data_IF_175422112398
#
_entry.id   IF_175422112398
#
_cell.length_a   1.000
_cell.length_b   1.000
_cell.length_c   1.000
_cell.angle_alpha   90.00
_cell.angle_beta   90.00
_cell.angle_gamma   90.00
#
_symmetry.space_group_name_H-M   'P 1'
#
loop_
_entity.id
_entity.type
_entity.pdbx_description
1 polymer ?
#
# COMPACT_ATOMS: atom_id res chain seq x y z
N UNK A 1 -1.34 34.95 -0.37
CA UNK A 1 -0.01 34.61 -1.22
C UNK A 1 -0.60 33.12 -1.77
N UNK A 2 -0.59 32.98 -3.10
CA UNK A 2 -0.96 31.99 -3.35
C UNK A 2 -0.38 30.47 -3.34
N UNK A 3 -0.93 29.47 -2.90
CA UNK A 3 -0.29 27.96 -2.58
C UNK A 3 -0.79 26.93 -3.48
N UNK A 4 0.00 27.22 -4.85
CA UNK A 4 -0.14 26.47 -5.49
C UNK A 4 1.05 25.43 -5.39
N UNK A 5 -0.21 24.00 -5.13
CA UNK A 5 0.77 22.59 -5.53
C UNK A 5 0.79 22.48 -6.89
N UNK A 6 2.31 22.65 -7.83
CA UNK A 6 2.51 22.84 -8.62
C UNK A 6 1.77 21.50 -9.42
N UNK A 7 1.26 21.71 -10.87
CA UNK A 7 0.84 20.45 -11.44
C UNK A 7 2.17 20.36 -12.02
N UNK A 8 2.66 18.78 -11.81
CA UNK A 8 3.49 18.73 -12.85
C UNK A 8 3.47 19.00 -14.51
N UNK A 9 4.40 19.42 -15.04
CA UNK A 9 4.63 19.71 -16.38
C UNK A 9 4.19 18.21 -17.07
N UNK A 10 3.35 18.01 -17.66
CA UNK A 10 2.60 16.91 -18.73
C UNK A 10 3.84 16.56 -19.51
N UNK A 11 3.92 15.22 -20.24
CA UNK A 11 5.25 14.91 -21.07
C UNK A 11 4.93 15.28 -22.30
N UNK A 12 3.66 15.92 -23.10
CA UNK A 12 3.28 16.39 -24.35
C UNK A 12 4.44 18.08 -23.89
N UNK A 13 4.50 18.36 -22.57
CA UNK A 13 5.08 20.11 -22.43
C UNK A 13 6.42 20.40 -22.32
N UNK A 14 7.44 18.94 -21.99
CA UNK A 14 8.43 18.76 -22.09
C UNK A 14 9.37 19.07 -22.84
N UNK A 15 10.11 20.23 -22.64
CA UNK A 15 11.73 20.15 -24.04
C UNK A 15 11.36 19.56 -24.71
N UNK A 16 11.47 19.83 -26.15
CA UNK A 16 11.84 18.48 -26.95
C UNK A 16 12.65 16.93 -26.92
N UNK A 17 13.93 17.71 -26.57
CA UNK A 17 14.81 16.79 -26.36
C UNK A 17 14.84 15.85 -25.30
N UNK A 18 14.21 16.41 -24.05
CA UNK A 18 13.54 15.49 -22.94
C UNK A 18 12.76 14.12 -23.59
N UNK A 19 11.52 15.24 -24.31
CA UNK A 19 10.31 13.83 -25.30
C UNK A 19 11.18 13.14 -25.88
N UNK A 20 12.19 13.33 -26.05
CA UNK A 20 12.79 12.40 -27.47
C UNK A 20 13.64 11.46 -26.77
N UNK A 21 14.42 11.73 -25.47
CA UNK A 21 15.31 10.76 -24.65
C UNK A 21 14.18 10.31 -23.83
N UNK A 22 13.00 10.50 -23.65
CA UNK A 22 12.22 9.69 -22.67
C UNK A 22 11.45 8.71 -23.34
N UNK A 23 10.95 8.89 -24.85
CA UNK A 23 10.48 8.26 -25.74
C UNK A 23 11.28 6.72 -25.78
N UNK A 24 12.69 7.22 -26.15
CA UNK A 24 13.74 6.39 -26.85
C UNK A 24 13.91 5.30 -25.33
N UNK A 25 14.19 6.31 -24.46
CA UNK A 25 14.61 4.93 -22.60
C UNK A 25 13.19 4.26 -22.76
N UNK A 26 12.06 4.86 -23.27
CA UNK A 26 11.00 3.33 -22.49
C UNK A 26 10.29 2.81 -23.58
N UNK A 27 10.68 2.82 -25.03
CA UNK A 27 10.77 2.01 -26.12
C UNK A 27 11.28 0.42 -25.73
N UNK A 28 10.28 -0.75 -26.12
CA UNK A 28 10.75 -2.01 -26.06
C UNK A 28 11.50 -2.27 -26.88
N UNK A 29 12.61 -3.24 -26.74
CA UNK A 29 13.40 -3.52 -27.59
C UNK A 29 12.87 -4.41 -28.56
N UNK A 30 13.71 -4.10 -29.47
CA UNK A 30 13.41 -5.18 -30.77
C UNK A 30 14.31 -6.10 -30.84
N UNK A 31 14.46 -7.56 -31.89
CA UNK A 31 15.47 -8.24 -32.02
C UNK A 31 16.23 -7.80 -31.94
N UNK A 32 16.97 -6.73 -32.96
CA UNK A 32 17.70 -6.00 -33.42
C UNK A 32 18.00 -4.31 -32.77
N UNK A 33 17.56 -4.06 -31.81
CA UNK A 33 17.32 -2.60 -31.68
C UNK A 33 17.96 -2.98 -29.85
N UNK A 34 18.76 -2.22 -29.48
CA UNK A 34 18.81 -2.42 -28.05
C UNK A 34 17.53 -1.71 -27.19
N UNK A 35 17.53 -2.78 -26.08
CA UNK A 35 15.77 -2.42 -25.67
C UNK A 35 16.67 -0.80 -24.45
N UNK A 36 15.22 0.25 -24.62
CA UNK A 36 15.57 1.36 -23.83
C UNK A 36 16.23 0.76 -22.40
N UNK A 37 16.49 1.81 -21.26
CA UNK A 37 16.79 1.77 -19.91
C UNK A 37 15.34 1.65 -19.20
N UNK A 38 14.61 2.20 -19.76
CA UNK A 38 13.25 2.20 -18.49
C UNK A 38 12.13 1.29 -19.47
N UNK A 39 12.69 0.41 -20.62
CA UNK A 39 11.64 -0.53 -21.21
C UNK A 39 11.16 -1.59 -20.77
N UNK A 40 11.80 -2.29 -19.33
CA UNK A 40 11.46 -3.45 -18.39
C UNK A 40 11.03 -2.65 -17.01
N UNK A 41 10.09 -1.47 -16.88
CA UNK A 41 9.99 -0.83 -15.99
C UNK A 41 8.35 -0.97 -16.09
N UNK A 42 7.74 -1.24 -14.68
CA UNK A 42 6.27 -1.33 -14.52
C UNK A 42 5.40 0.01 -14.95
N UNK A 43 4.44 0.33 -15.13
CA UNK A 43 3.94 1.35 -15.88
C UNK A 43 3.74 2.53 -14.52
N UNK A 44 3.79 1.67 -12.97
CA UNK A 44 3.78 2.45 -11.87
C UNK A 44 5.46 3.32 -12.07
N UNK A 45 6.52 2.88 -12.25
CA UNK A 45 7.25 2.97 -12.56
C UNK A 45 7.81 4.53 -13.20
N UNK A 46 7.18 4.00 -14.12
CA UNK A 46 7.10 5.08 -14.93
C UNK A 46 6.30 6.60 -14.82
N UNK A 47 5.22 6.37 -14.40
CA UNK A 47 4.38 7.44 -14.29
C UNK A 47 5.04 8.08 -12.89
N UNK A 48 6.01 7.67 -11.47
CA UNK A 48 6.26 8.01 -10.27
C UNK A 48 7.62 8.45 -11.24
N UNK A 49 8.48 8.06 -12.40
CA UNK A 49 9.42 9.09 -12.74
C UNK A 49 9.24 10.20 -13.75
N UNK A 50 8.07 10.26 -13.97
CA UNK A 50 7.31 11.19 -15.31
C UNK A 50 6.52 12.38 -13.98
N UNK A 51 6.08 11.98 -13.21
CA UNK A 51 5.50 12.88 -12.50
C UNK A 51 6.78 13.68 -11.70
N UNK A 52 7.35 12.98 -10.90
CA UNK A 52 8.78 13.66 -10.14
C UNK A 52 9.77 14.64 -11.29
N UNK A 53 9.68 13.81 -12.89
CA UNK A 53 10.25 14.79 -13.61
C UNK A 53 9.81 16.03 -14.03
N UNK A 54 7.96 16.04 -14.66
CA UNK A 54 7.60 16.80 -14.73
C UNK A 54 7.63 17.80 -13.85
N UNK A 55 7.13 17.28 -12.39
CA UNK A 55 7.19 18.39 -11.44
C UNK A 55 8.79 19.64 -11.25
N UNK A 56 9.79 18.74 -11.58
CA UNK A 56 11.04 18.80 -11.50
C UNK A 56 11.05 20.52 -12.61
N UNK A 57 10.56 20.27 -14.01
CA UNK A 57 10.34 20.49 -14.61
C UNK A 57 9.78 21.84 -14.53
N UNK A 58 8.38 21.37 -13.78
CA UNK A 58 7.77 22.95 -13.72
C UNK A 58 8.47 23.98 -12.66
N UNK A 59 9.02 23.17 -11.84
CA UNK A 59 9.86 24.00 -11.02
C UNK A 59 11.06 24.84 -11.57
N UNK A 60 11.34 24.55 -12.20
CA UNK A 60 12.60 25.28 -12.89
C UNK A 60 12.02 26.15 -14.25
N UNK A 61 10.81 26.33 -14.96
CA UNK A 61 10.26 26.83 -15.48
C UNK A 61 9.40 27.88 -14.43
N UNK A 62 9.18 27.90 -13.38
CA UNK A 62 8.52 28.48 -12.48
C UNK A 62 9.78 29.88 -11.89
N UNK A 63 10.52 29.16 -11.67
CA UNK A 63 11.86 29.72 -11.29
C UNK A 63 12.84 30.61 -12.77
N UNK A 64 12.17 30.31 -14.05
CA UNK A 64 12.50 31.42 -15.36
C UNK A 64 14.03 30.58 -15.82
N UNK A 65 14.44 29.36 -14.75
CA UNK A 65 15.61 28.58 -15.32
C UNK A 65 15.86 27.80 -16.25
N UNK A 66 14.67 27.39 -16.71
CA UNK A 66 14.30 26.43 -17.25
C UNK A 66 14.91 26.76 -19.11
N UNK A 67 15.94 26.30 -18.81
CA UNK A 67 16.75 26.11 -20.49
C UNK A 67 16.32 24.99 -21.26
N UNK A 68 15.59 25.07 -22.09
CA UNK A 68 14.88 24.03 -23.03
C UNK A 68 15.64 23.64 -24.04
N UNK A 69 16.98 24.34 -24.09
CA UNK A 69 17.92 23.69 -25.58
C UNK A 69 18.86 22.72 -24.96
N UNK A 70 19.49 22.88 -23.67
CA UNK A 70 20.31 21.89 -23.30
C UNK A 70 19.73 20.39 -22.64
N UNK A 71 20.31 19.44 -22.78
CA UNK A 71 19.80 18.32 -22.21
C UNK A 71 19.75 18.06 -20.61
N UNK A 72 18.98 17.20 -20.65
CA UNK A 72 18.30 16.74 -19.02
C UNK A 72 19.45 17.09 -17.67
N UNK A 73 20.67 16.47 -18.20
CA UNK A 73 21.29 16.31 -17.10
C UNK A 73 22.50 17.64 -17.14
N UNK A 74 22.29 18.56 -17.78
CA UNK A 74 22.90 19.78 -17.63
C UNK A 74 22.19 20.65 -16.88
N UNK A 75 21.07 20.40 -16.87
CA UNK A 75 20.31 21.36 -16.10
C UNK A 75 20.25 21.34 -13.81
N UNK A 76 21.18 19.49 -13.84
CA UNK A 76 20.83 19.09 -12.77
C UNK A 76 22.19 19.59 -11.83
N UNK A 77 21.89 21.02 -10.88
CA UNK A 77 23.10 21.12 -10.32
C UNK A 77 22.70 20.56 -8.68
N UNK A 78 24.21 20.64 -7.80
CA UNK A 78 23.72 20.54 -6.51
C UNK A 78 22.71 21.65 -5.77
N UNK A 79 23.08 22.57 -6.33
CA UNK A 79 21.81 23.95 -6.02
C UNK A 79 20.77 24.03 -6.22
N UNK A 80 20.57 23.18 -7.67
CA UNK A 80 18.77 23.74 -8.06
C UNK A 80 18.24 22.49 -7.69
N UNK A 81 18.85 21.79 -7.72
CA UNK A 81 18.32 20.23 -6.39
C UNK A 81 17.54 20.05 -5.32
N UNK A 82 18.47 21.01 -4.57
CA UNK A 82 18.48 21.47 -3.31
C UNK A 82 17.67 22.12 -2.97
N UNK A 83 17.24 23.09 -3.81
CA UNK A 83 16.32 24.53 -3.85
C UNK A 83 15.17 23.92 -3.94
N UNK A 84 14.98 22.87 -4.97
CA UNK A 84 13.62 21.86 -5.48
C UNK A 84 13.24 21.29 -4.46
N UNK A 85 14.36 20.52 -3.40
CA UNK A 85 13.88 19.42 -2.32
C UNK A 85 13.56 20.58 -1.01
N UNK A 86 13.77 21.59 -1.29
CA UNK A 86 13.42 22.55 -0.25
C UNK A 86 11.77 23.12 -0.26
N UNK A 87 12.08 23.44 -1.77
CA UNK A 87 10.09 23.66 -2.24
C UNK A 87 9.22 22.68 -2.09
N UNK A 88 9.56 21.65 -1.94
CA UNK A 88 9.06 20.33 -1.94
C UNK A 88 8.48 20.14 -0.26
N UNK A 89 9.81 20.37 0.15
CA UNK A 89 9.79 19.63 1.94
C UNK A 89 8.78 20.92 2.50
N UNK A 90 8.49 21.93 2.25
CA UNK A 90 7.75 22.70 2.73
C UNK A 90 5.97 22.93 2.71
N UNK A 91 5.85 21.60 2.19
CA UNK A 91 4.36 21.59 1.23
C UNK A 91 3.85 19.64 1.69
N UNK A 92 4.94 18.87 1.26
CA UNK A 92 5.40 17.57 1.58
C UNK A 92 5.51 16.63 2.58
N UNK A 93 5.06 15.74 2.83
CA UNK A 93 6.16 15.43 3.63
C UNK A 93 7.72 14.39 3.01
N UNK A 94 8.31 14.23 3.95
CA UNK A 94 9.90 14.33 4.00
C UNK A 94 9.70 12.77 3.14
N UNK A 95 9.28 11.94 3.30
CA UNK A 95 8.96 10.50 2.28
C UNK A 95 8.38 10.83 1.15
N UNK A 96 7.50 11.78 0.59
CA UNK A 96 7.06 12.49 -0.59
C UNK A 96 8.29 13.04 -1.37
N UNK A 97 9.25 13.84 -0.64
CA UNK A 97 9.89 14.41 -0.86
C UNK A 97 11.13 13.50 -1.76
N UNK A 98 10.90 12.57 -0.59
CA UNK A 98 12.35 10.95 -0.70
C UNK A 98 11.67 10.24 -2.24
N UNK A 99 10.48 10.39 -2.30
CA UNK A 99 9.67 9.59 -3.63
C UNK A 99 9.91 10.37 -5.07
N UNK A 100 9.67 12.06 -4.61
CA UNK A 100 10.03 12.86 -6.04
C UNK A 100 11.23 12.73 -6.69
N UNK A 101 12.52 12.65 -5.31
CA UNK A 101 13.91 12.80 -5.93
C UNK A 101 14.40 11.81 -6.30
N UNK A 102 14.04 10.78 -5.95
CA UNK A 102 14.40 9.72 -6.27
C UNK A 102 13.52 8.54 -8.17
N UNK A 103 12.29 9.61 -7.85
CA UNK A 103 11.28 9.79 -9.64
C UNK A 103 12.22 10.69 -10.17
N UNK A 104 13.31 11.32 -9.98
CA UNK A 104 13.82 12.69 -10.41
C UNK A 104 15.12 11.66 -11.26
N UNK A 105 15.82 10.84 -9.99
CA UNK A 105 17.05 10.47 -10.32
C UNK A 105 16.67 9.20 -11.11
N UNK A 106 15.42 8.63 -11.27
CA UNK A 106 15.49 7.58 -12.22
C UNK A 106 15.26 8.11 -13.51
N UNK A 107 14.25 9.02 -13.75
CA UNK A 107 14.40 9.43 -15.20
C UNK A 107 15.23 9.90 -15.64
N UNK A 108 16.72 10.83 -15.37
CA UNK A 108 17.24 10.94 -15.26
C UNK A 108 18.23 10.13 -16.24
N UNK A 109 18.50 9.08 -15.22
CA UNK A 109 19.25 7.76 -15.12
C UNK A 109 18.70 7.02 -17.08
N UNK A 110 17.32 7.08 -16.75
CA UNK A 110 17.06 6.25 -17.91
C UNK A 110 16.90 7.08 -19.43
N UNK A 111 16.84 8.81 -19.56
CA UNK A 111 17.05 9.46 -20.30
C UNK A 111 18.34 10.18 -20.81
N UNK A 112 19.57 9.94 -20.00
CA UNK A 112 21.35 10.20 -20.35
C UNK A 112 21.60 9.39 -20.45
N UNK A 113 20.95 7.81 -20.14
CA UNK A 113 22.22 6.38 -19.63
C UNK A 113 23.25 6.71 -18.89
N UNK A 114 23.25 7.29 -17.77
CA UNK A 114 24.13 7.38 -16.99
C UNK A 114 24.11 7.26 -15.77
N UNK A 115 25.22 7.30 -14.26
CA UNK A 115 25.32 6.81 -13.26
C UNK A 115 25.87 8.18 -12.53
N UNK A 116 25.98 9.11 -13.19
CA UNK A 116 26.78 10.32 -12.40
C UNK A 116 25.57 10.83 -11.28
N UNK A 117 24.60 11.12 -11.63
CA UNK A 117 23.56 11.25 -10.49
C UNK A 117 23.36 9.98 -8.70
N UNK A 118 24.00 9.64 -8.68
CA UNK A 118 23.78 8.73 -7.68
C UNK A 118 23.97 9.80 -6.01
N UNK A 119 24.04 10.93 -6.51
CA UNK A 119 23.89 11.45 -5.08
C UNK A 119 22.43 11.89 -4.76
N UNK A 120 21.72 12.17 -5.66
CA UNK A 120 20.05 11.81 -5.54
C UNK A 120 19.58 11.00 -4.39
N UNK A 121 20.29 10.00 -4.49
CA UNK A 121 19.91 8.78 -3.94
C UNK A 121 20.24 9.40 -2.11
N UNK A 122 21.29 10.01 -2.32
CA UNK A 122 21.75 10.26 -0.72
C UNK A 122 21.29 11.32 0.22
N UNK A 123 20.46 12.48 -1.18
CA UNK A 123 19.55 13.00 -0.65
C UNK A 123 18.20 12.81 -0.69
N UNK A 124 17.70 11.38 -1.34
CA UNK A 124 16.32 11.19 -1.52
C UNK A 124 16.45 10.48 0.44
N UNK A 125 17.40 9.88 0.66
CA UNK A 125 17.23 8.74 1.88
C UNK A 125 17.60 10.14 2.93
N UNK A 126 18.25 11.58 3.14
CA UNK A 126 18.32 12.12 3.85
C UNK A 126 17.14 12.38 4.50
N UNK A 127 15.79 12.83 3.19
CA UNK A 127 14.56 13.41 3.65
C UNK A 127 13.48 12.16 3.90
N UNK A 128 14.59 10.86 3.88
CA UNK A 128 13.32 9.65 4.08
C UNK A 128 13.61 9.71 5.53
N UNK A 129 14.78 9.66 6.17
CA UNK A 129 15.36 9.40 7.35
C UNK A 129 14.99 10.58 8.43
N UNK A 130 14.85 11.84 7.90
CA UNK A 130 14.58 12.67 8.83
C UNK A 130 12.77 13.21 8.78
N UNK A 131 12.53 12.50 8.13
CA UNK A 131 11.10 12.96 8.11
C UNK A 131 10.69 12.32 9.35
N UNK A 132 9.83 12.67 9.80
CA UNK A 132 9.06 12.85 11.71
C UNK A 132 7.97 11.01 11.22
N UNK A 133 8.58 10.25 11.93
CA UNK A 133 7.49 9.25 11.75
C UNK A 133 6.24 9.88 11.84
N UNK A 134 5.49 10.29 11.02
CA UNK A 134 4.05 10.95 10.90
C UNK A 134 3.33 9.56 10.91
N UNK A 135 3.31 8.81 11.57
CA UNK A 135 2.41 7.97 12.01
C UNK A 135 2.56 7.38 13.23
N UNK A 136 1.96 7.56 14.54
CA UNK A 136 2.19 7.13 15.40
C UNK A 136 1.50 5.53 14.76
N UNK A 137 2.03 4.40 14.44
CA UNK A 137 1.33 3.41 13.87
C UNK A 137 1.31 2.40 14.79
N UNK A 138 1.84 2.53 15.90
CA UNK A 138 1.80 1.75 17.39
C UNK A 138 0.39 1.92 17.15
N UNK A 139 0.03 3.09 17.50
CA UNK A 139 -1.14 3.52 18.30
C UNK A 139 -2.31 2.97 17.19
N UNK A 140 -2.08 2.57 16.15
CA UNK A 140 -3.62 2.13 15.05
C UNK A 140 -2.91 0.74 14.90
N UNK A 141 -2.10 -0.29 15.58
CA UNK A 141 -1.92 -1.34 15.31
C UNK A 141 -3.54 -1.75 16.75
N UNK A 142 -4.06 -2.73 15.42
CA UNK A 142 -5.16 -3.62 16.40
C UNK A 142 -4.98 -5.14 15.91
N UNK A 143 -5.43 -5.77 17.23
CA UNK A 143 -4.99 -7.76 17.18
C UNK A 143 -5.87 -7.95 15.85
N UNK A 144 -5.04 -9.12 15.16
CA UNK A 144 -5.71 -9.51 13.90
C UNK A 144 -6.70 -10.22 14.58
N UNK A 145 -7.24 -10.91 15.60
CA UNK A 145 -8.27 -11.18 15.76
C UNK A 145 -9.32 -10.82 15.96
N UNK A 146 -9.60 -9.55 16.53
CA UNK A 146 -10.26 -8.79 16.66
C UNK A 146 -10.92 -8.26 14.86
N UNK A 147 -9.83 -8.01 14.35
CA UNK A 147 -10.18 -7.82 12.78
C UNK A 147 -10.94 -8.52 12.30
N UNK A 148 -10.51 -10.11 12.27
CA UNK A 148 -11.35 -10.93 12.05
C UNK A 148 -12.65 -10.96 12.39
N UNK A 149 -12.98 -11.15 13.37
CA UNK A 149 -13.83 -10.98 14.50
C UNK A 149 -15.03 -9.73 13.77
N UNK A 150 -14.81 -9.09 13.98
CA UNK A 150 -15.57 -7.79 13.71
C UNK A 150 -15.75 -8.17 12.40
N UNK A 151 -14.76 -8.30 11.17
CA UNK A 151 -15.33 -9.31 9.47
C UNK A 151 -16.99 -10.29 9.60
N UNK A 152 -16.10 -11.39 10.39
CA UNK A 152 -17.18 -11.95 10.83
C UNK A 152 -18.74 -11.55 10.93
N UNK A 153 -18.67 -10.55 12.20
CA UNK A 153 -19.78 -10.08 12.84
C UNK A 153 -20.65 -8.87 11.52
N UNK A 154 -19.70 -8.35 11.02
CA UNK A 154 -20.59 -7.68 9.75
C UNK A 154 -21.40 -8.74 8.84
N UNK A 155 -20.28 -9.59 8.48
CA UNK A 155 -20.92 -10.47 7.34
C UNK A 155 -22.20 -11.83 8.14
N UNK A 156 -22.38 -11.67 9.56
CA UNK A 156 -23.65 -12.37 10.34
C UNK A 156 -24.55 -11.52 10.18
N UNK A 157 -24.36 -9.80 10.20
CA UNK A 157 -25.76 -9.54 10.32
C UNK A 157 -25.72 -8.74 9.00
N UNK A 158 -25.02 -8.55 8.16
CA UNK A 158 -25.55 -8.81 6.47
C UNK A 158 -26.45 -10.42 6.41
N UNK A 159 -26.10 -10.92 6.73
CA UNK A 159 -26.79 -12.38 6.30
C UNK A 159 -28.22 -12.35 6.68
N UNK A 160 -28.73 -11.78 7.95
CA UNK A 160 -29.83 -11.41 8.56
C UNK A 160 -30.63 -10.12 7.80
N UNK A 161 -29.95 -9.61 7.02
CA UNK A 161 -31.19 -8.38 6.15
C UNK A 161 -31.61 -8.52 5.08
N UNK A 162 -33.03 -8.38 5.66
CA UNK A 162 -34.03 -8.97 4.16
C UNK A 162 -34.36 -7.90 3.53
N UNK A 163 -34.63 -6.91 4.15
CA UNK A 163 -34.84 -5.35 3.93
C UNK A 163 -34.46 -4.54 3.16
N UNK A 164 -32.66 -4.75 2.62
CA UNK A 164 -31.93 -4.04 1.73
C UNK A 164 -30.98 -5.04 1.40
N UNK A 165 -31.98 -5.84 0.17
CA UNK A 165 -30.47 -7.17 0.11
C UNK A 165 -29.39 -6.53 -0.85
N UNK A 166 -29.16 -5.17 -1.64
CA UNK A 166 -28.09 -4.70 -2.28
C UNK A 166 -27.31 -4.34 -0.90
N UNK A 167 -27.70 -3.67 0.20
CA UNK A 167 -27.00 -3.39 1.24
C UNK A 167 -26.53 -4.49 1.84
N UNK A 168 -27.18 -5.45 2.82
CA UNK A 168 -26.92 -6.58 3.08
C UNK A 168 -25.45 -7.31 2.51
N UNK A 169 -25.77 -7.53 1.15
CA UNK A 169 -24.81 -7.99 0.01
C UNK A 169 -23.40 -7.01 0.07
N UNK A 170 -23.43 -5.80 -0.12
CA UNK A 170 -22.28 -5.10 0.20
C UNK A 170 -21.67 -5.19 1.66
N UNK A 171 -22.63 -5.00 2.79
CA UNK A 171 -22.06 -5.22 3.89
C UNK A 171 -21.42 -6.60 3.98
N UNK A 172 -21.91 -7.62 3.62
CA UNK A 172 -21.35 -9.25 3.54
C UNK A 172 -20.30 -8.87 2.99
N UNK A 173 -20.16 -8.66 1.72
CA UNK A 173 -18.90 -8.73 0.89
C UNK A 173 -17.58 -7.95 1.80
N UNK A 174 -18.32 -6.58 2.44
CA UNK A 174 -17.16 -5.92 3.13
C UNK A 174 -16.20 -6.57 4.86
N UNK A 175 -17.60 -7.19 4.84
CA UNK A 175 -17.23 -7.98 6.50
C UNK A 175 -16.08 -8.94 5.83
N UNK A 176 -16.44 -9.90 4.82
CA UNK A 176 -15.57 -10.78 3.96
C UNK A 176 -14.04 -9.83 3.98
N UNK A 177 -13.91 -9.07 2.93
CA UNK A 177 -12.40 -8.52 2.76
C UNK A 177 -12.00 -8.31 4.39
N UNK A 178 -12.32 -7.71 5.36
CA UNK A 178 -11.72 -7.61 6.62
C UNK A 178 -11.52 -8.43 7.42
N UNK A 179 -11.97 -9.90 7.12
CA UNK A 179 -11.60 -10.80 7.87
C UNK A 179 -10.56 -11.80 7.06
N UNK A 180 -10.61 -11.57 5.48
CA UNK A 180 -9.45 -12.07 4.61
C UNK A 180 -8.48 -11.57 4.42
N UNK A 181 -8.25 -9.65 5.15
CA UNK A 181 -7.01 -9.20 4.93
C UNK A 181 -6.50 -9.29 6.68
N UNK A 182 -7.23 -10.25 7.54
CA UNK A 182 -7.16 -9.82 9.16
C UNK A 182 -6.16 -11.23 9.10
N UNK A 183 -6.65 -12.72 8.17
CA UNK A 183 -5.84 -14.11 8.11
C UNK A 183 -4.74 -14.21 6.82
N UNK A 184 -5.36 -13.44 5.96
CA UNK A 184 -4.04 -13.36 5.39
C UNK A 184 -3.79 -12.17 4.33
N UNK A 185 -3.02 -11.17 5.14
CA UNK A 185 -2.81 -9.92 4.94
C UNK A 185 -2.03 -9.47 3.41
N UNK A 186 -2.48 -9.59 2.26
CA UNK A 186 -1.88 -9.68 1.48
C UNK A 186 -1.97 -8.38 1.16
N UNK A 187 -0.85 -8.23 0.14
CA UNK A 187 -0.78 -5.98 -0.48
C UNK A 187 -2.11 -5.71 -1.68
N UNK A 188 -2.68 -4.89 -1.25
CA UNK A 188 -3.81 -3.91 -1.69
C UNK A 188 -3.74 -4.35 -3.33
N UNK A 189 -2.93 -4.15 -3.92
CA UNK A 189 -2.59 -4.59 -5.54
C UNK A 189 -2.76 -6.09 -5.76
N UNK A 190 -2.69 -6.85 -4.68
CA UNK A 190 -2.61 -8.48 -4.79
C UNK A 190 -4.15 -8.78 -4.57
N UNK A 191 -5.01 -7.97 -3.56
CA UNK A 191 -6.22 -8.14 -3.22
C UNK A 191 -7.45 -7.67 -4.37
N UNK A 192 -7.25 -6.61 -5.18
CA UNK A 192 -7.64 -6.25 -5.89
C UNK A 192 -7.46 -7.42 -7.64
N UNK A 193 -6.42 -7.93 -7.35
CA UNK A 193 -5.72 -8.57 -8.78
C UNK A 193 -7.01 -10.42 -8.38
N UNK A 194 -7.64 -10.17 -7.07
CA UNK A 194 -8.13 -11.86 -7.03
C UNK A 194 -8.98 -11.71 -8.00
N UNK A 195 -8.90 -12.81 -8.94
CA UNK A 195 -9.41 -13.09 -10.24
C UNK A 195 -9.86 -14.79 -10.00
N UNK A 196 -10.93 -14.76 -10.08
CA UNK A 196 -11.82 -16.34 -9.72
C UNK A 196 -11.25 -17.57 -11.25
N UNK A 197 -10.96 -18.72 -10.91
CA UNK A 197 -10.20 -19.57 -12.19
C UNK A 197 -8.55 -18.87 -12.51
N UNK A 198 -8.12 -17.97 -12.18
CA UNK A 198 -6.73 -17.60 -12.37
C UNK A 198 -6.15 -17.29 -11.25
N UNK A 199 -6.30 -16.16 -10.33
CA UNK A 199 -5.37 -16.13 -9.35
C UNK A 199 -5.91 -16.51 -7.89
N UNK A 200 -7.16 -16.70 -8.13
CA UNK A 200 -7.81 -17.55 -7.06
C UNK A 200 -8.93 -18.73 -7.28
N UNK A 201 -8.59 -19.97 -6.90
CA UNK A 201 -9.08 -21.13 -7.34
C UNK A 201 -9.58 -22.19 -6.42
N UNK A 202 -10.29 -23.00 -6.30
CA UNK A 202 -11.06 -23.84 -5.08
C UNK A 202 -9.63 -25.28 -5.68
N UNK A 203 -9.53 -25.71 -4.46
CA UNK A 203 -8.49 -26.73 -4.66
C UNK A 203 -9.19 -27.75 -3.43
N UNK A 204 -9.80 -28.64 -3.78
CA UNK A 204 -10.38 -29.66 -2.55
C UNK A 204 -11.36 -28.80 -1.86
N UNK A 205 -11.32 -28.99 -0.54
CA UNK A 205 -12.40 -28.03 0.43
C UNK A 205 -11.87 -26.73 0.75
N UNK A 206 -10.96 -26.40 -0.02
CA UNK A 206 -10.02 -24.98 0.38
C UNK A 206 -10.16 -24.36 -0.81
N UNK A 207 -9.97 -22.89 -0.61
CA UNK A 207 -10.01 -22.01 -2.10
C UNK A 207 -8.22 -21.78 -1.70
N UNK A 208 -7.68 -21.87 -2.96
CA UNK A 208 -6.25 -21.21 -2.54
C UNK A 208 -5.68 -19.77 -3.54
N UNK A 209 -4.93 -19.01 -3.16
CA UNK A 209 -4.37 -17.85 -3.94
C UNK A 209 -3.33 -18.14 -4.62
N UNK A 210 -2.87 -17.69 -5.80
CA UNK A 210 -1.25 -17.55 -5.96
C UNK A 210 -1.26 -16.59 -7.03
N UNK A 211 -0.11 -15.95 -6.76
CA UNK A 211 0.38 -14.57 -7.50
C UNK A 211 1.86 -14.62 -8.23
N UNK A 212 2.02 -15.01 -9.61
CA UNK A 212 3.35 -15.27 -10.41
C UNK A 212 4.25 -13.96 -9.92
N UNK A 213 5.43 -14.14 -9.94
CA UNK A 213 6.42 -13.00 -9.17
C UNK A 213 6.31 -11.55 -10.06
N UNK A 214 5.69 -11.68 -11.63
CA UNK A 214 5.40 -10.04 -12.41
C UNK A 214 4.33 -9.43 -11.31
N UNK A 215 3.53 -10.23 -10.75
CA UNK A 215 2.16 -9.60 -10.17
C UNK A 215 2.64 -8.89 -8.69
N UNK A 216 4.11 -9.30 -8.12
CA UNK A 216 4.32 -9.41 -6.89
C UNK A 216 4.99 -8.20 -6.94
N UNK A 217 5.21 -7.61 -5.78
CA UNK A 217 6.56 -6.38 -5.04
C UNK A 217 7.42 -6.83 -5.27
N UNK A 218 7.85 -8.28 -4.32
CA UNK A 218 8.87 -8.74 -3.94
C UNK A 218 9.57 -9.63 -5.15
N UNK A 219 8.97 -10.19 -6.27
CA UNK A 219 9.19 -10.90 -7.45
C UNK A 219 9.52 -12.37 -7.10
N UNK A 220 8.53 -12.52 -6.06
CA UNK A 220 8.50 -13.81 -5.69
C UNK A 220 7.05 -14.10 -5.75
N UNK A 221 6.82 -15.69 -5.96
CA UNK A 221 5.33 -16.25 -5.76
C UNK A 221 4.89 -15.98 -4.51
N UNK A 222 3.71 -15.43 -4.65
CA UNK A 222 3.03 -15.44 -3.01
C UNK A 222 1.86 -16.77 -3.53
N UNK A 223 2.01 -18.02 -2.54
CA UNK A 223 0.70 -19.01 -2.49
C UNK A 223 0.36 -18.90 -1.50
N UNK A 224 -0.86 -18.79 -1.45
CA UNK A 224 -1.42 -19.51 0.33
C UNK A 224 -3.01 -20.26 0.25
N UNK A 225 -2.77 -21.01 0.59
CA UNK A 225 -4.28 -21.56 1.25
C UNK A 225 -5.18 -21.09 1.90
N UNK A 226 -6.48 -20.23 1.87
CA UNK A 226 -7.59 -19.88 2.39
C UNK A 226 -7.34 -21.02 3.93
N UNK A 227 -8.04 -20.13 4.73
CA UNK A 227 -8.52 -21.12 5.97
C UNK A 227 -10.02 -21.51 5.79
N UNK A 228 -10.03 -22.51 6.61
CA UNK A 228 -10.67 -23.17 6.71
C UNK A 228 -12.10 -22.75 6.66
N UNK A 229 -12.71 -21.63 7.91
CA UNK A 229 -13.63 -20.74 8.57
C UNK A 229 -13.81 -19.86 7.11
N UNK A 230 -13.16 -19.07 6.88
CA UNK A 230 -13.41 -18.14 5.18
C UNK A 230 -13.18 -19.33 4.34
N UNK A 231 -12.92 -20.40 3.88
CA UNK A 231 -13.24 -20.90 2.85
C UNK A 231 -14.99 -21.31 2.49
N UNK A 232 -15.62 -21.09 4.16
CA UNK A 232 -17.54 -21.39 4.04
C UNK A 232 -18.02 -20.07 3.57
N UNK A 233 -17.45 -19.44 4.23
CA UNK A 233 -17.90 -17.80 4.17
C UNK A 233 -17.49 -16.98 2.39
N UNK A 234 -15.99 -17.96 1.74
CA UNK A 234 -16.65 -17.29 0.18
C UNK A 234 -17.63 -18.07 -0.15
N UNK A 235 -17.90 -19.24 -0.20
CA UNK A 235 -18.79 -20.10 -0.93
C UNK A 235 -19.82 -20.14 -0.61
N UNK A 236 -20.67 -18.92 0.37
CA UNK A 236 -21.74 -18.04 0.76
C UNK A 236 -21.58 -16.83 -0.16
N UNK A 237 -20.47 -16.12 -0.16
CA UNK A 237 -20.41 -14.83 -0.98
C UNK A 237 -20.16 -15.11 -2.03
N UNK A 238 -19.74 -16.33 -2.90
CA UNK A 238 -19.67 -16.82 -4.48
C UNK A 238 -21.00 -17.18 -4.70
N UNK A 239 -21.71 -18.35 -4.30
CA UNK A 239 -23.04 -18.65 -5.00
C UNK A 239 -23.79 -17.31 -4.43
N UNK A 240 -24.02 -16.60 -3.43
CA UNK A 240 -25.12 -15.59 -3.05
C UNK A 240 -24.74 -14.09 -3.06
N UNK A 241 -24.05 -13.71 -2.66
CA UNK A 241 -23.99 -12.60 -2.59
C UNK A 241 -22.98 -12.06 -3.92
N UNK A 242 -22.13 -11.99 -4.55
CA UNK A 242 -21.28 -11.45 -5.64
C UNK A 242 -22.29 -11.78 -6.66
N UNK A 243 -22.97 -12.91 -7.26
CA UNK A 243 -23.64 -12.57 -8.29
C UNK A 243 -25.06 -11.27 -8.22
N UNK A 244 -25.46 -11.03 -7.20
CA UNK A 244 -26.59 -10.26 -6.70
C UNK A 244 -25.79 -8.55 -6.50
N UNK A 245 -24.66 -8.18 -6.54
CA UNK A 245 -23.78 -7.42 -6.80
C UNK A 245 -23.40 -7.05 -8.64
N UNK A 246 -22.68 -8.63 -9.08
CA UNK A 246 -22.58 -8.27 -10.44
C UNK A 246 -24.04 -8.37 -11.04
N UNK A 247 -24.80 -8.49 -10.95
CA UNK A 247 -26.22 -8.56 -11.68
C UNK A 247 -26.95 -6.95 -11.75
N UNK A 248 -25.88 -6.00 -11.14
CA UNK A 248 -26.42 -4.82 -11.49
C UNK A 248 -25.60 -3.87 -12.92
N UNK A 249 -24.72 -4.96 -13.51
CA UNK A 249 -24.15 -4.49 -14.18
C UNK A 249 -24.35 -5.47 -15.87
N UNK A 250 -24.41 -4.88 -16.65
CA UNK A 250 -25.24 -4.94 -18.11
C UNK A 250 -23.99 -5.57 -19.25
N UNK A 251 -22.87 -5.76 -18.75
CA UNK A 251 -21.81 -6.50 -18.98
C UNK A 251 -21.04 -7.82 -18.56
N UNK A 252 -20.43 -8.47 -19.47
CA UNK A 252 -19.54 -9.52 -19.12
C UNK A 252 -19.52 -9.82 -17.91
N UNK A 253 -19.35 -11.07 -17.17
CA UNK A 253 -18.75 -11.15 -15.94
C UNK A 253 -17.05 -10.51 -15.56
N UNK A 254 -17.06 -10.01 -15.04
CA UNK A 254 -15.32 -9.89 -14.93
C UNK A 254 -14.35 -10.24 -14.40
N UNK A 255 -15.34 -11.63 -13.71
CA UNK A 255 -14.21 -12.95 -13.10
C UNK A 255 -13.63 -12.58 -12.10
N UNK A 256 -13.23 -10.94 -11.56
CA UNK A 256 -12.50 -10.54 -9.99
C UNK A 256 -13.31 -11.12 -9.09
N UNK A 257 -12.76 -10.81 -7.82
CA UNK A 257 -13.48 -11.46 -7.06
C UNK A 257 -14.27 -10.73 -6.19
N UNK A 258 -13.52 -9.77 -6.05
CA UNK A 258 -14.26 -8.51 -5.56
C UNK A 258 -15.48 -7.39 -6.42
N UNK A 259 -16.64 -7.04 -6.11
CA UNK A 259 -17.62 -6.57 -7.06
C UNK A 259 -17.95 -5.46 -6.51
N UNK A 260 -18.00 -4.50 -7.46
CA UNK A 260 -18.23 -3.14 -6.51
C UNK A 260 -19.78 -2.74 -6.45
N UNK A 261 -20.40 -1.58 -6.07
CA UNK A 261 -22.05 -1.55 -6.24
C UNK A 261 -22.42 -1.35 -7.52
N UNK A 262 -22.01 -0.76 -8.72
CA UNK A 262 -22.36 -0.45 -9.92
C UNK A 262 -22.34 -2.18 -10.85
N UNK A 263 -21.79 -3.01 -9.99
CA UNK A 263 -21.53 -4.31 -10.53
C UNK A 263 -19.96 -4.51 -11.32
N UNK A 264 -19.43 -3.57 -11.21
CA UNK A 264 -18.08 -3.38 -11.61
C UNK A 264 -16.97 -4.26 -10.86
N UNK A 265 -16.10 -4.32 -11.38
CA UNK A 265 -14.70 -4.70 -10.66
C UNK A 265 -14.29 -3.50 -9.15
N UNK A 266 -14.35 -4.04 -8.42
CA UNK A 266 -14.18 -3.25 -7.31
C UNK A 266 -12.42 -3.58 -7.13
N UNK A 267 -11.70 -2.24 -7.71
CA UNK A 267 -10.25 -2.11 -7.96
C UNK A 267 -9.60 -1.53 -6.46
N UNK A 268 -8.08 -1.18 -6.59
CA UNK A 268 -7.43 -1.09 -5.37
C UNK A 268 -8.17 0.34 -4.82
N UNK A 269 -8.25 1.65 -5.63
CA UNK A 269 -9.03 2.57 -4.92
C UNK A 269 -10.00 2.25 -3.92
N UNK A 270 -11.27 1.21 -4.53
CA UNK A 270 -12.19 1.47 -3.76
C UNK A 270 -12.07 0.45 -2.59
N UNK A 271 -11.33 -0.25 -3.14
CA UNK A 271 -10.41 -1.35 -1.59
C UNK A 271 -10.02 -0.76 -0.43
N UNK A 272 -9.38 0.48 -1.02
CA UNK A 272 -8.88 1.53 0.21
C UNK A 272 -10.17 2.13 0.89
N UNK A 273 -10.76 2.73 0.02
CA UNK A 273 -12.14 3.63 0.70
C UNK A 273 -12.93 2.63 1.63
N UNK A 274 -13.27 1.67 1.12
CA UNK A 274 -13.90 0.21 2.29
C UNK A 274 -13.54 0.25 3.02
N UNK A 275 -12.17 -0.44 2.92
CA UNK A 275 -11.87 -0.95 4.43
C UNK A 275 -11.52 0.43 5.21
N UNK A 276 -11.13 1.25 4.76
CA UNK A 276 -11.17 2.78 5.49
C UNK A 276 -12.07 3.04 6.32
N UNK A 277 -13.50 2.94 5.60
CA UNK A 277 -14.42 3.02 6.04
C UNK A 277 -15.16 2.78 7.19
N UNK A 278 -15.03 0.76 6.96
CA UNK A 278 -15.23 -0.07 7.94
C UNK A 278 -14.79 0.13 9.37
N UNK A 279 -13.31 0.61 9.06
CA UNK A 279 -12.43 0.18 10.42
C UNK A 279 -12.75 1.60 11.49
N UNK A 280 -12.98 3.21 10.08
CA UNK A 280 -13.36 4.12 11.01
C UNK A 280 -14.45 4.20 11.67
N UNK A 281 -15.47 2.92 11.50
CA UNK A 281 -16.48 3.14 12.14
C UNK A 281 -16.60 2.25 13.67
N UNK A 282 -15.72 1.51 13.61
CA UNK A 282 -15.49 0.68 14.85
C UNK A 282 -14.39 0.78 15.86
N UNK A 283 -13.16 1.70 15.27
CA UNK A 283 -11.98 1.63 15.82
C UNK A 283 -11.59 3.11 16.39
N UNK A 284 -10.66 3.71 17.09
CA UNK A 284 -10.96 5.21 17.06
C UNK A 284 -9.95 5.93 16.34
N UNK A 285 -8.85 5.09 15.28
CA UNK A 285 -8.70 5.48 13.62
C UNK A 285 -8.70 4.38 12.96
N UNK A 286 -9.28 4.75 11.69
CA UNK A 286 -9.17 3.87 10.62
C UNK A 286 -8.04 3.73 9.78
N UNK A 287 -8.50 2.35 9.68
CA UNK A 287 -7.11 0.86 9.03
C UNK A 287 -7.18 1.44 7.59
N UNK A 288 -6.09 0.90 6.99
CA UNK A 288 -5.89 1.12 5.78
C UNK A 288 -5.41 -0.54 4.98
N UNK A 289 -5.50 -0.67 3.86
CA UNK A 289 -5.16 -2.33 3.66
C UNK A 289 -3.96 -2.56 4.40
N UNK A 290 -2.88 -1.72 3.95
CA UNK A 290 -1.60 -2.01 4.42
C UNK A 290 -1.02 -2.12 6.25
N UNK A 291 -2.31 -1.25 6.85
CA UNK A 291 -2.09 -1.51 8.17
C UNK A 291 -2.09 -2.89 8.52
N UNK A 292 -3.13 -3.66 8.08
CA UNK A 292 -3.51 -5.09 7.79
C UNK A 292 -2.03 -6.31 8.31
N UNK A 293 -1.09 -5.50 7.33
CA UNK A 293 0.50 -6.08 7.03
C UNK A 293 1.21 -5.36 8.38
N UNK A 294 0.92 -4.70 9.01
CA UNK A 294 1.44 -3.80 9.87
C UNK A 294 0.75 -4.92 11.42
N UNK A 295 -0.39 -4.72 11.46
CA UNK A 295 -1.52 -5.58 12.55
C UNK A 295 -1.16 -7.27 12.54
N UNK A 296 -0.56 -7.58 11.55
CA UNK A 296 -0.44 -9.34 11.48
C UNK A 296 0.82 -9.28 12.08
N UNK A 297 2.16 -8.64 11.76
CA UNK A 297 2.99 -8.65 12.23
C UNK A 297 3.21 -8.55 13.86
N UNK A 298 2.33 -7.70 14.37
CA UNK A 298 2.75 -6.88 15.54
C UNK A 298 1.81 -8.28 16.13
N UNK A 299 0.63 -8.54 15.86
CA UNK A 299 0.22 -9.98 16.46
C UNK A 299 0.99 -11.17 16.76
N UNK A 300 1.58 -11.07 15.46
CA UNK A 300 2.68 -12.76 15.87
C UNK A 300 3.80 -12.34 16.82
N UNK A 301 4.20 -11.50 16.91
CA UNK A 301 5.47 -10.85 17.26
C UNK A 301 5.05 -10.65 18.69
N UNK A 302 3.61 -10.36 19.15
CA UNK A 302 3.35 -10.65 20.67
C UNK A 302 2.54 -11.80 21.09
N UNK A 303 2.07 -12.69 19.97
CA UNK A 303 1.29 -13.71 20.86
C UNK A 303 2.45 -15.35 20.40
N UNK A 304 2.89 -15.07 19.21
CA UNK A 304 3.61 -16.44 18.97
C UNK A 304 5.12 -15.98 18.79
N UNK A 305 6.14 -15.17 19.54
CA UNK A 305 7.27 -14.09 19.39
C UNK A 305 8.68 -15.41 18.43
N UNK A 306 8.25 -16.49 19.54
CA UNK A 306 9.21 -17.90 18.50
C UNK A 306 8.95 -17.51 17.14
N UNK A 307 7.69 -17.44 16.43
CA UNK A 307 7.66 -17.89 14.84
C UNK A 307 7.99 -16.90 14.34
N UNK A 308 8.41 -15.71 14.61
CA UNK A 308 8.37 -14.56 13.98
C UNK A 308 9.34 -14.75 12.89
N UNK A 309 10.14 -15.43 12.93
CA UNK A 309 10.37 -16.28 11.23
C UNK A 309 9.44 -16.49 10.03
N UNK A 310 8.16 -17.39 10.76
CA UNK A 310 6.80 -17.24 9.99
C UNK A 310 6.37 -15.65 9.50
N UNK A 311 6.54 -14.56 10.06
CA UNK A 311 6.23 -13.49 9.45
C UNK A 311 6.66 -13.14 8.13
N UNK A 312 7.76 -13.73 7.87
CA UNK A 312 9.00 -13.45 6.19
C UNK A 312 7.83 -14.24 5.26
N UNK A 313 7.69 -15.27 5.65
CA UNK A 313 6.87 -15.85 4.84
C UNK A 313 5.27 -15.71 4.81
N UNK A 314 4.29 -15.99 5.63
CA UNK A 314 3.07 -14.99 5.77
C UNK A 314 3.04 -13.96 5.03
N UNK A 315 4.03 -12.55 5.11
CA UNK A 315 3.56 -11.62 5.01
C UNK A 315 4.39 -11.15 3.26
N UNK A 316 5.69 -12.11 3.08
CA UNK A 316 6.14 -12.22 1.70
C UNK A 316 7.45 -10.81 1.82
N UNK A 317 8.12 -10.68 3.16
CA UNK A 317 8.98 -9.77 3.28
C UNK A 317 10.57 -10.12 2.74
N UNK A 318 11.21 -8.89 1.85
CA UNK A 318 11.93 -9.61 1.41
C UNK A 318 13.53 -9.32 2.22
N UNK A 319 13.25 -8.44 3.40
CA UNK A 319 14.52 -8.70 4.06
C UNK A 319 14.22 -8.92 5.62
N UNK A 320 15.16 -8.72 6.40
CA UNK A 320 15.12 -9.16 7.78
C UNK A 320 14.81 -7.42 8.84
N UNK A 321 15.11 -7.06 7.94
CA UNK A 321 15.23 -5.32 8.67
C UNK A 321 13.63 -5.07 8.92
N UNK A 322 12.83 -5.35 8.16
CA UNK A 322 11.59 -4.97 7.90
C UNK A 322 10.89 -5.58 9.09
N UNK A 323 11.03 -6.76 9.14
CA UNK A 323 10.50 -7.89 10.39
C UNK A 323 11.07 -7.28 11.37
N UNK A 324 12.22 -7.43 11.94
CA UNK A 324 12.58 -6.73 12.90
C UNK A 324 11.93 -5.08 13.59
N UNK A 325 11.99 -4.33 12.25
CA UNK A 325 10.98 -3.07 12.76
C UNK A 325 9.83 -3.35 13.64
N UNK A 326 8.84 -4.26 13.18
CA UNK A 326 7.58 -4.87 13.91
C UNK A 326 7.89 -5.83 15.18
N UNK A 327 9.18 -6.33 15.32
CA UNK A 327 9.37 -6.73 16.41
C UNK A 327 9.66 -5.82 17.65
N UNK A 328 10.00 -5.26 17.39
CA UNK A 328 10.99 -3.95 18.03
C UNK A 328 9.41 -3.06 18.75
N UNK A 329 8.20 -2.93 17.52
CA UNK A 329 7.43 -2.06 18.19
C UNK A 329 6.22 -3.40 18.90
N UNK A 330 6.37 -4.57 18.62
CA UNK A 330 5.59 -5.25 19.61
C UNK A 330 5.86 -5.41 21.16
N UNK A 331 7.53 -5.98 20.94
CA UNK A 331 8.22 -5.60 22.28
C UNK A 331 7.70 -4.39 23.09
N UNK A 332 7.74 -2.77 22.49
CA UNK A 332 7.40 -1.65 23.19
C UNK A 332 5.98 -2.25 23.34
N UNK A 333 5.27 -2.48 22.42
CA UNK A 333 3.74 -2.53 23.23
C UNK A 333 3.38 -3.44 24.64
N UNK A 334 4.03 -4.80 24.26
CA UNK A 334 4.20 -5.85 25.34
C UNK A 334 4.84 -5.23 26.67
N UNK A 335 6.02 -4.44 26.52
CA UNK A 335 6.61 -3.34 27.94
C UNK A 335 5.60 -2.45 27.97
N UNK A 336 5.23 -1.61 27.58
CA UNK A 336 3.60 -0.90 27.97
C UNK A 336 2.44 -1.77 28.72
N UNK A 337 2.19 -2.59 28.38
CA UNK A 337 0.87 -3.10 28.74
C UNK A 337 1.46 -3.37 30.27
N UNK A 338 2.42 -4.34 30.11
CA UNK A 338 3.47 -4.72 31.60
C UNK A 338 3.41 -3.60 32.16
N UNK A 339 3.87 -2.69 31.84
CA UNK A 339 3.94 -1.72 32.91
C UNK A 339 2.84 -0.74 33.21
N UNK A 340 1.48 -0.40 32.34
CA UNK A 340 0.14 -0.08 32.62
C UNK A 340 -0.25 -1.37 34.11
N UNK A 341 -0.44 -2.60 33.54
CA UNK A 341 -0.98 -3.85 34.57
C UNK A 341 -0.40 -3.35 36.01
N UNK A 342 1.27 -3.19 35.97
CA UNK A 342 2.10 -2.99 37.58
C UNK A 342 1.38 -1.98 38.08
N UNK A 343 1.01 -1.08 36.99
CA UNK A 343 0.77 0.68 37.87
C UNK A 343 -0.66 0.22 38.48
N UNK A 344 -1.94 -0.53 37.71
CA UNK A 344 -3.42 -0.78 38.21
C UNK A 344 -2.84 -1.91 39.24
N UNK A 345 -2.06 -2.39 39.48
CA UNK A 345 -1.80 -3.26 40.59
C UNK A 345 -1.68 -2.66 41.77
N UNK A 346 -1.19 -1.65 41.12
CA UNK A 346 0.27 -0.69 42.83
C UNK A 346 -1.35 0.28 42.92
N UNK A 347 -2.18 0.80 42.40
CA UNK A 347 -3.43 1.39 42.61
C UNK A 347 -4.38 0.99 43.24
N UNK A 348 -4.34 -0.54 42.83
CA UNK A 348 -5.32 -1.19 44.07
C UNK A 348 -4.80 -1.35 45.35
N UNK A 349 -3.71 -1.98 45.52
CA UNK A 349 -2.84 -2.04 46.55
C UNK A 349 -3.24 -0.46 47.50
N UNK A 350 -2.91 0.68 47.00
CA UNK A 350 -3.18 2.12 47.64
C UNK A 350 -4.03 2.07 48.10
N UNK A 351 -5.31 1.56 47.23
CA UNK A 351 -6.85 1.96 47.28
C UNK A 351 -7.15 1.07 48.63
N UNK A 352 -6.47 -0.08 48.51
CA UNK A 352 -7.11 -1.29 49.54
C UNK A 352 -6.15 -1.35 50.77
N UNK A 353 -5.28 -0.04 51.18
CA UNK A 353 -4.46 0.16 52.34
C UNK A 353 -4.53 1.23 52.78
N UNK A 354 -5.69 2.19 52.33
CA UNK A 354 -6.80 2.86 52.43
C UNK A 354 -8.19 3.27 53.33
N UNK A 355 -8.85 1.76 52.79
CA UNK A 355 -9.50 1.20 53.59
C UNK A 355 -9.39 0.67 55.07
N UNK A 356 -8.77 -0.17 55.04
CA UNK A 356 -8.16 -0.78 56.65
C UNK A 356 -7.14 0.20 57.36
N UNK A 357 -7.04 1.75 57.24
CA UNK A 357 -6.59 2.92 58.24
C UNK A 357 -7.99 3.59 58.58
#
# INVERSE_FOLDING_TARGET
MTTSNVLPMKVADWPSIDRQLWARATISGSRLDEPGWASSWRPSTIGIAEHSYGSWLAWLDENEILDRSVRPAARVTAERVDAFAERLSGHVAGNTVSIAISGLHRALRAMEETTNFRWLDHLARHYANNAPSVRNKAARVIPSADLYQHGQELMDQAAKRVDAPVHGALQYRNGLIISFLAAHPIRRGNLSNLVLGQTIVRRGSRYRFSFKPSATKSRRVLEQTVIEDLTERFDVYLATVRPRLRDRATGPDPRSLWIAMDGATLDAGGLYLVVRQLTGKRYPRALFPHLFRDCASTSVAIEDPEHIGITKSVLGHTTLATSQKHYNMANGMSASRRFGASIAALKRRLADDDIDS
#
